data_IF_752143714181
#
_entry.id   IF_752143714181
#
_cell.length_a   1.000
_cell.length_b   1.000
_cell.length_c   1.000
_cell.angle_alpha   90.00
_cell.angle_beta   90.00
_cell.angle_gamma   90.00
#
_symmetry.space_group_name_H-M   'P 1'
#
loop_
_entity.id
_entity.type
_entity.pdbx_description
1 polymer ?
#
# COMPACT_ATOMS: atom_id res chain seq x y z
N UNK A 1 14.06 -14.27 2.02
CA UNK A 1 12.63 -13.56 2.36
C UNK A 1 11.18 -13.72 0.92
N UNK A 2 11.61 -13.68 0.01
CA UNK A 2 10.54 -14.32 -1.16
C UNK A 2 10.42 -15.70 -1.53
N UNK A 3 11.42 -16.30 -1.15
CA UNK A 3 11.29 -17.89 -1.02
C UNK A 3 10.67 -18.53 0.28
N UNK A 4 11.28 -17.66 0.69
CA UNK A 4 10.71 -17.88 2.72
C UNK A 4 9.29 -18.41 2.82
N UNK A 5 8.53 -16.67 2.62
CA UNK A 5 7.52 -16.98 2.58
C UNK A 5 6.43 -17.10 2.05
N UNK A 6 6.79 -17.94 0.49
CA UNK A 6 6.47 -18.67 -0.06
C UNK A 6 6.58 -20.36 0.60
N UNK A 7 7.50 -20.89 0.63
CA UNK A 7 7.82 -21.91 1.19
C UNK A 7 6.70 -22.51 2.89
N UNK A 8 6.75 -21.54 3.03
CA UNK A 8 5.37 -21.73 4.31
C UNK A 8 4.01 -21.87 3.93
N UNK A 9 3.70 -20.82 3.17
CA UNK A 9 2.56 -21.08 2.71
C UNK A 9 1.62 -22.24 1.56
N UNK A 10 2.82 -22.73 0.72
CA UNK A 10 2.84 -24.02 -0.09
C UNK A 10 2.93 -24.86 1.22
N UNK A 11 4.12 -25.06 2.46
CA UNK A 11 3.73 -26.13 3.33
C UNK A 11 2.21 -26.10 3.99
N UNK A 12 2.23 -25.44 4.46
CA UNK A 12 0.23 -25.18 4.68
C UNK A 12 -1.16 -25.67 3.55
N UNK A 13 -0.65 -25.18 2.22
CA UNK A 13 -1.71 -26.01 1.02
C UNK A 13 -1.83 -27.30 0.97
N UNK A 14 -0.14 -27.92 1.16
CA UNK A 14 0.69 -29.51 1.30
C UNK A 14 -0.16 -29.56 2.44
N UNK A 15 -0.25 -29.46 3.74
CA UNK A 15 -1.37 -30.07 4.47
C UNK A 15 -2.61 -29.50 4.59
N UNK A 16 -3.26 -29.21 3.75
CA UNK A 16 -4.96 -29.04 3.64
C UNK A 16 -5.15 -27.62 5.11
N UNK A 17 -4.47 -27.16 5.49
CA UNK A 17 -4.68 -25.93 6.55
C UNK A 17 -4.70 -25.06 6.15
N UNK A 18 -3.76 -24.28 5.01
CA UNK A 18 -4.23 -23.03 4.21
C UNK A 18 -6.22 -23.08 3.57
N UNK A 19 -6.17 -21.58 4.16
CA UNK A 19 -7.49 -21.00 3.55
C UNK A 19 -7.24 -21.36 1.94
N UNK A 20 -8.47 -21.91 1.51
CA UNK A 20 -8.65 -22.07 -0.19
C UNK A 20 -8.59 -21.02 -0.44
N UNK A 21 -9.24 -19.58 -0.10
CA UNK A 21 -9.36 -18.44 -0.75
C UNK A 21 -8.11 -17.83 -0.52
N UNK A 22 -7.24 -18.01 0.23
CA UNK A 22 -6.02 -17.40 0.63
C UNK A 22 -5.14 -17.21 -1.05
N UNK A 23 -4.76 -15.42 -1.19
CA UNK A 23 -4.41 -14.70 -2.64
C UNK A 23 -3.26 -16.26 -3.50
N UNK A 24 -2.26 -17.20 -2.62
CA UNK A 24 -1.60 -17.80 -3.53
C UNK A 24 -2.43 -18.87 -3.68
N UNK A 25 -3.30 -19.61 -3.16
CA UNK A 25 -4.00 -20.56 -3.78
C UNK A 25 -4.71 -20.15 -5.06
N UNK A 26 -5.51 -19.08 -5.17
CA UNK A 26 -6.35 -18.22 -6.12
C UNK A 26 -5.65 -18.41 -7.33
N UNK A 27 -4.23 -17.60 -6.76
CA UNK A 27 -3.31 -16.85 -8.42
C UNK A 27 -2.65 -18.43 -8.83
N UNK A 28 -2.41 -19.49 -7.99
CA UNK A 28 -1.68 -20.76 -8.27
C UNK A 28 -2.95 -20.76 -9.34
N UNK A 29 -4.12 -21.45 -9.07
CA UNK A 29 -5.28 -21.75 -9.55
C UNK A 29 -5.63 -21.48 -10.71
N UNK A 30 -5.94 -20.11 -10.94
CA UNK A 30 -5.98 -18.70 -12.15
C UNK A 30 -5.02 -19.04 -12.72
N UNK A 31 -3.56 -19.61 -12.62
CA UNK A 31 -2.87 -19.84 -13.67
C UNK A 31 -2.69 -20.82 -14.16
N UNK A 32 -2.83 -21.71 -13.82
CA UNK A 32 -2.93 -23.26 -14.14
C UNK A 32 -3.97 -23.73 -14.91
N UNK A 33 -4.99 -22.17 -15.06
CA UNK A 33 -5.71 -22.43 -15.66
C UNK A 33 -6.17 -22.26 -17.18
N UNK A 34 -5.02 -21.69 -17.38
CA UNK A 34 -4.54 -21.04 -18.35
C UNK A 34 -3.52 -22.31 -19.65
N UNK A 35 -4.15 -22.99 -20.78
CA UNK A 35 -3.62 -23.62 -21.37
C UNK A 35 -2.45 -23.94 -21.70
N UNK A 36 -2.00 -22.50 -21.88
CA UNK A 36 -0.33 -22.21 -22.58
C UNK A 36 0.37 -22.30 -20.91
N UNK A 37 0.26 -22.29 -19.99
CA UNK A 37 0.89 -21.93 -18.06
C UNK A 37 1.62 -23.34 -18.08
N UNK A 38 2.77 -23.44 -18.01
CA UNK A 38 3.40 -24.87 -17.43
C UNK A 38 3.62 -24.66 -15.71
N UNK A 39 3.50 -25.70 -15.19
CA UNK A 39 3.19 -25.55 -13.68
C UNK A 39 4.31 -24.42 -12.98
N UNK A 40 5.74 -24.74 -13.21
CA UNK A 40 6.95 -23.97 -12.73
C UNK A 40 6.91 -22.55 -13.39
N UNK A 41 6.70 -22.02 -14.01
CA UNK A 41 6.20 -20.66 -14.18
C UNK A 41 4.96 -19.91 -13.56
N UNK A 42 3.76 -20.94 -13.26
CA UNK A 42 2.77 -20.50 -12.70
C UNK A 42 3.40 -20.28 -11.36
N UNK A 43 4.24 -21.16 -10.50
CA UNK A 43 4.61 -21.05 -9.42
C UNK A 43 5.95 -19.98 -9.52
N UNK A 44 6.19 -19.69 -10.22
CA UNK A 44 7.50 -18.53 -10.15
C UNK A 44 6.90 -17.48 -9.93
N UNK A 45 5.53 -17.19 -10.83
CA UNK A 45 5.15 -15.57 -11.08
C UNK A 45 4.16 -15.55 -9.48
N UNK A 46 3.39 -16.35 -9.20
CA UNK A 46 2.88 -16.41 -7.77
C UNK A 46 3.80 -16.06 -6.86
N UNK A 47 4.97 -16.73 -6.94
CA UNK A 47 5.74 -16.40 -5.50
C UNK A 47 6.37 -14.96 -5.67
N UNK A 48 6.27 -14.43 -7.12
CA UNK A 48 6.87 -13.00 -7.43
C UNK A 48 5.63 -12.19 -6.85
N UNK A 49 3.94 -12.50 -7.37
CA UNK A 49 3.55 -11.49 -7.22
C UNK A 49 3.20 -11.45 -5.77
N UNK A 50 2.95 -13.04 -5.00
CA UNK A 50 3.04 -12.67 -3.45
C UNK A 50 4.00 -12.28 -2.48
N UNK A 51 4.95 -12.26 -2.88
CA UNK A 51 5.88 -11.47 -2.34
C UNK A 51 5.69 -10.16 -2.59
N UNK A 52 5.53 -9.43 -3.40
CA UNK A 52 5.34 -8.00 -4.16
C UNK A 52 3.94 -7.54 -3.47
N UNK A 53 3.06 -8.27 -3.39
CA UNK A 53 2.00 -7.72 -2.60
C UNK A 53 2.19 -7.52 -0.66
N UNK A 54 3.32 -8.67 -0.50
CA UNK A 54 3.48 -8.39 1.07
C UNK A 54 4.46 -7.33 1.62
N UNK A 55 5.42 -7.28 0.46
CA UNK A 55 6.16 -6.40 0.49
C UNK A 55 5.52 -5.04 0.25
N UNK A 56 4.47 -4.88 -0.37
CA UNK A 56 3.89 -3.22 -0.60
C UNK A 56 3.15 -3.49 0.50
N UNK A 57 2.55 -4.46 1.09
CA UNK A 57 1.21 -3.99 1.93
C UNK A 57 1.52 -4.06 3.76
N UNK A 58 2.85 -4.70 3.63
CA UNK A 58 3.46 -5.14 5.53
C UNK A 58 4.16 -3.54 5.61
N UNK A 59 4.96 -3.12 5.56
CA UNK A 59 5.50 -1.98 5.56
C UNK A 59 4.86 -0.73 5.55
N UNK A 60 4.01 -0.32 4.94
CA UNK A 60 3.60 0.69 4.66
C UNK A 60 2.16 1.36 5.47
N UNK A 61 1.60 -0.29 5.83
CA UNK A 61 0.15 -0.71 6.51
C UNK A 61 0.61 0.04 7.91
N UNK A 62 1.67 -0.54 8.45
CA UNK A 62 2.46 -0.72 9.77
C UNK A 62 2.64 0.93 10.22
N UNK A 63 3.55 1.07 9.22
CA UNK A 63 3.81 3.08 9.20
C UNK A 63 2.78 3.68 9.37
N UNK A 64 1.45 3.35 8.55
CA UNK A 64 0.28 4.52 8.58
C UNK A 64 -0.75 4.56 9.86
N UNK A 65 -0.42 2.90 10.33
CA UNK A 65 -0.89 2.57 11.65
C UNK A 65 -0.56 2.94 12.57
N UNK A 66 0.61 3.11 12.66
CA UNK A 66 1.54 3.76 13.90
C UNK A 66 1.65 5.15 13.85
N UNK A 67 1.54 5.79 12.62
CA UNK A 67 1.29 7.06 12.49
C UNK A 67 0.35 7.56 13.27
N UNK A 68 -1.13 6.81 12.61
CA UNK A 68 -2.64 7.40 13.23
C UNK A 68 -2.24 7.10 14.91
N UNK A 69 -1.85 5.64 15.07
CA UNK A 69 -2.02 6.08 16.69
C UNK A 69 -1.16 7.19 17.44
N UNK A 70 -0.03 7.16 16.98
CA UNK A 70 0.72 8.70 17.42
C UNK A 70 -0.09 9.80 17.49
N UNK A 71 -0.58 10.05 16.00
CA UNK A 71 -1.52 11.61 16.17
C UNK A 71 -2.52 11.17 17.03
N UNK A 72 -3.12 9.83 17.79
CA UNK A 72 -4.38 9.96 17.99
C UNK A 72 -3.83 10.64 19.66
N UNK A 73 -3.12 9.65 20.10
CA UNK A 73 -2.28 10.13 21.36
C UNK A 73 -1.82 11.26 21.56
N UNK A 74 -1.38 12.18 20.39
CA UNK A 74 -1.04 13.58 20.10
C UNK A 74 -2.35 14.68 20.23
N UNK A 75 -3.23 14.06 19.96
CA UNK A 75 -4.54 14.96 19.35
C UNK A 75 -5.99 14.48 20.00
N UNK A 76 -5.90 14.18 21.20
CA UNK A 76 -7.39 13.63 22.17
C UNK A 76 -8.56 14.13 21.84
N UNK A 77 -8.31 15.43 21.59
CA UNK A 77 -9.64 16.15 20.83
C UNK A 77 -10.21 15.66 19.81
N UNK A 78 -9.47 15.44 18.67
CA UNK A 78 -10.18 14.76 16.99
C UNK A 78 -10.49 13.38 17.23
N UNK A 79 -9.59 12.62 18.61
CA UNK A 79 -10.25 11.35 18.53
C UNK A 79 -11.49 11.23 18.96
N UNK A 80 -11.51 12.08 20.26
CA UNK A 80 -13.20 12.21 20.79
C UNK A 80 -14.13 12.35 19.84
N UNK A 81 -13.87 13.76 18.90
CA UNK A 81 -14.72 13.98 17.30
C UNK A 81 -15.06 12.69 17.10
N UNK A 82 -14.04 11.98 16.38
CA UNK A 82 -14.23 10.90 15.94
C UNK A 82 -14.80 9.57 16.20
N UNK A 83 -15.07 9.22 17.73
CA UNK A 83 -15.83 8.48 17.90
C UNK A 83 -17.26 8.61 18.44
N UNK A 84 -17.49 10.53 18.41
CA UNK A 84 -18.57 10.76 18.75
C UNK A 84 -19.50 10.64 16.82
N UNK A 85 -18.69 10.71 15.91
CA UNK A 85 -19.46 10.85 14.72
C UNK A 85 -19.43 8.98 14.61
N UNK A 86 -18.57 8.47 15.20
CA UNK A 86 -18.94 6.91 14.72
C UNK A 86 -20.21 6.47 15.77
N UNK A 87 -20.20 7.06 17.25
CA UNK A 87 -21.64 6.32 17.72
C UNK A 87 -22.90 7.00 17.72
N UNK A 88 -22.50 7.95 16.47
CA UNK A 88 -23.79 8.75 15.88
C UNK A 88 -24.65 7.94 15.05
N UNK A 89 -23.41 6.94 14.41
CA UNK A 89 -23.59 7.01 12.79
C UNK A 89 -24.18 5.23 13.16
N UNK A 90 -23.14 4.71 13.88
CA UNK A 90 -23.43 3.46 13.96
C UNK A 90 -23.78 3.06 15.23
N UNK A 91 -25.63 3.63 15.22
CA UNK A 91 -26.53 2.79 15.76
C UNK A 91 -27.06 1.31 16.38
N UNK A 92 -26.48 0.43 15.60
CA UNK A 92 -26.33 -0.78 15.62
C UNK A 92 -25.30 -1.40 16.13
N UNK A 93 -25.87 -2.46 16.55
CA UNK A 93 -25.22 -3.48 17.40
C UNK A 93 -23.57 -4.31 16.19
N UNK A 94 -23.20 -3.61 15.30
CA UNK A 94 -22.16 -3.81 14.43
C UNK A 94 -20.88 -3.70 14.10
N UNK A 95 -19.87 -4.03 13.70
CA UNK A 95 -18.14 -3.58 12.95
C UNK A 95 -19.19 -2.78 12.13
N UNK A 96 -18.10 -1.46 11.79
CA UNK A 96 -17.94 -0.12 10.97
C UNK A 96 -17.36 -1.41 9.49
N UNK A 97 -18.39 -1.16 8.30
CA UNK A 97 -17.51 -2.09 7.09
C UNK A 97 -17.52 -0.89 5.90
N UNK A 98 -17.20 -1.35 4.92
CA UNK A 98 -16.61 -0.81 3.85
C UNK A 98 -17.75 0.39 3.29
N UNK A 99 -18.60 0.27 3.24
CA UNK A 99 -20.39 1.01 2.48
C UNK A 99 -20.23 2.16 3.67
N UNK A 100 -20.16 1.93 4.71
CA UNK A 100 -20.12 2.82 6.01
C UNK A 100 -19.31 4.35 5.59
N UNK A 101 -17.95 4.32 4.59
CA UNK A 101 -16.66 4.87 4.42
C UNK A 101 -17.50 6.52 4.47
N UNK A 102 -18.42 6.12 3.21
CA UNK A 102 -19.07 7.58 2.74
C UNK A 102 -19.85 8.27 3.89
N UNK A 103 -20.42 7.71 4.65
CA UNK A 103 -20.75 8.55 5.93
C UNK A 103 -19.83 8.90 6.99
N UNK A 104 -18.45 8.79 7.13
CA UNK A 104 -17.40 8.49 8.05
C UNK A 104 -16.70 9.75 7.59
N UNK A 105 -16.98 10.87 7.42
CA UNK A 105 -16.18 12.20 6.95
C UNK A 105 -15.25 12.20 7.23
N UNK A 106 -15.41 12.26 8.91
CA UNK A 106 -14.14 12.81 9.93
C UNK A 106 -13.11 11.87 9.94
N UNK A 107 -13.47 10.74 9.75
CA UNK A 107 -12.83 9.42 10.07
C UNK A 107 -11.61 9.63 8.44
N UNK A 108 -12.53 10.00 7.63
CA UNK A 108 -11.73 9.76 6.26
C UNK A 108 -11.01 11.25 6.04
N UNK A 109 -11.34 12.47 6.68
CA UNK A 109 -10.54 13.35 6.48
C UNK A 109 -9.19 12.95 7.72
N UNK A 110 -9.49 12.54 8.42
CA UNK A 110 -8.07 11.92 9.71
C UNK A 110 -7.50 11.07 8.63
N UNK A 111 -8.00 10.40 8.18
CA UNK A 111 -6.29 9.28 7.66
C UNK A 111 -6.42 9.54 6.25
N UNK A 112 -6.59 10.94 5.26
CA UNK A 112 -6.08 11.79 4.76
C UNK A 112 -5.39 12.72 5.68
N UNK A 113 -5.09 12.70 6.72
CA UNK A 113 -4.07 13.63 7.60
C UNK A 113 -3.19 13.09 7.75
N UNK A 114 -3.70 11.58 8.51
CA UNK A 114 -2.25 10.89 8.63
C UNK A 114 -0.99 10.60 7.14
N UNK A 115 -1.72 10.24 6.13
CA UNK A 115 -1.02 10.20 4.68
C UNK A 115 -0.33 11.95 4.61
N UNK A 116 -1.00 12.72 4.65
CA UNK A 116 0.02 14.05 4.27
C UNK A 116 0.59 14.09 5.32
N UNK A 117 0.65 14.02 6.62
CA UNK A 117 1.97 13.78 7.59
C UNK A 117 3.19 13.39 7.90
N UNK A 118 2.51 11.97 7.42
CA UNK A 118 3.97 10.78 7.36
C UNK A 118 3.48 9.79 6.22
N UNK A 119 3.80 10.15 4.86
CA UNK A 119 3.48 9.29 3.89
C UNK A 119 4.60 8.00 4.02
N UNK A 120 4.35 7.04 4.02
CA UNK A 120 5.10 5.53 4.05
C UNK A 120 5.67 5.72 2.53
N UNK A 121 5.79 6.20 2.00
CA UNK A 121 6.35 6.32 0.73
C UNK A 121 6.97 7.91 0.10
N UNK A 122 8.06 8.51 1.13
CA UNK A 122 8.45 10.01 1.08
C UNK A 122 8.88 10.20 -0.29
N UNK A 123 9.40 9.63 -1.16
CA UNK A 123 10.12 9.80 -2.16
C UNK A 123 9.54 8.91 -3.85
N UNK A 124 8.38 7.99 -3.18
CA UNK A 124 7.60 7.42 -3.75
C UNK A 124 8.37 6.08 -4.07
N UNK A 125 8.19 5.25 -5.49
CA UNK A 125 8.95 4.38 -6.30
C UNK A 125 9.96 5.28 -7.17
N UNK A 126 10.82 4.58 -7.70
CA UNK A 126 11.94 5.15 -8.19
C UNK A 126 11.32 4.66 -10.05
N UNK A 127 11.22 5.64 -10.60
CA UNK A 127 11.04 5.57 -12.04
C UNK A 127 12.14 5.87 -13.02
N UNK A 128 12.49 4.92 -14.33
CA UNK A 128 13.25 5.02 -15.12
C UNK A 128 13.01 5.40 -16.39
N UNK A 129 13.45 7.05 -17.13
CA UNK A 129 13.47 7.93 -18.17
C UNK A 129 13.23 6.77 -19.18
N UNK A 130 12.37 6.30 -20.16
CA UNK A 130 12.16 5.36 -20.82
C UNK A 130 12.67 5.88 -22.07
N UNK A 131 12.94 7.10 -22.47
CA UNK A 131 13.77 8.03 -23.54
C UNK A 131 13.79 9.62 -22.76
N UNK A 132 14.99 10.63 -23.63
CA UNK A 132 15.26 11.17 -23.50
C UNK A 132 13.93 12.38 -23.23
N UNK A 133 13.65 13.39 -22.30
CA UNK A 133 12.77 13.96 -22.01
C UNK A 133 13.14 15.29 -21.62
N UNK A 134 12.44 16.67 -21.41
CA UNK A 134 12.73 17.39 -20.85
C UNK A 134 10.93 17.86 -19.68
N UNK A 135 11.97 18.83 -18.71
CA UNK A 135 11.16 18.82 -17.45
C UNK A 135 11.60 20.25 -17.05
N UNK A 136 10.62 21.38 -17.24
CA UNK A 136 10.61 22.86 -16.40
C UNK A 136 12.15 23.27 -17.59
N UNK A 137 13.01 23.26 -18.53
CA UNK A 137 14.19 23.32 -18.95
C UNK A 137 14.76 22.59 -18.87
N UNK A 138 14.86 21.62 -18.08
CA UNK A 138 15.79 20.76 -17.60
C UNK A 138 15.73 18.85 -18.45
N UNK A 139 16.87 19.10 -19.11
CA UNK A 139 16.85 17.67 -19.87
C UNK A 139 17.40 16.44 -18.89
N UNK A 140 16.50 15.71 -19.26
CA UNK A 140 16.36 14.11 -18.35
C UNK A 140 16.87 12.89 -19.60
N UNK A 141 17.99 12.46 -19.40
CA UNK A 141 18.45 11.59 -20.85
C UNK A 141 17.69 10.26 -20.47
N UNK A 142 17.13 9.66 -21.56
CA UNK A 142 17.25 7.85 -21.51
C UNK A 142 17.80 7.24 -20.07
N UNK A 143 17.33 6.62 -19.18
CA UNK A 143 17.94 5.79 -18.35
C UNK A 143 18.04 6.36 -17.16
N UNK A 144 17.72 7.84 -17.27
CA UNK A 144 17.77 8.40 -15.65
C UNK A 144 16.63 7.85 -14.90
N UNK A 145 16.86 7.73 -13.36
CA UNK A 145 16.50 7.54 -12.33
C UNK A 145 15.68 8.67 -11.83
N UNK A 146 14.56 8.84 -11.50
CA UNK A 146 13.71 10.33 -10.96
C UNK A 146 12.94 9.45 -9.82
N UNK A 147 12.52 10.08 -8.74
CA UNK A 147 12.18 10.18 -7.66
C UNK A 147 11.22 11.36 -7.70
N UNK A 148 10.03 10.69 -7.01
CA UNK A 148 8.89 11.64 -6.81
C UNK A 148 8.83 12.30 -5.22
N UNK A 149 9.35 13.69 -5.07
CA UNK A 149 9.36 13.90 -3.46
C UNK A 149 7.58 14.21 -2.95
N UNK A 150 7.28 13.19 -2.37
CA UNK A 150 5.94 13.43 -1.79
C UNK A 150 5.75 13.96 -0.30
N UNK A 151 6.86 14.07 0.24
CA UNK A 151 6.57 14.54 1.28
C UNK A 151 7.07 16.22 1.03
N UNK A 152 7.25 17.10 0.30
CA UNK A 152 7.50 18.17 -0.20
C UNK A 152 6.00 18.70 -1.18
N UNK A 153 5.43 17.78 -1.84
CA UNK A 153 4.20 17.93 -2.40
C UNK A 153 2.87 18.05 -1.05
N UNK A 154 3.05 16.68 -0.34
CA UNK A 154 1.91 16.94 0.97
C UNK A 154 1.71 18.20 1.93
N UNK A 155 3.30 18.60 2.46
CA UNK A 155 3.61 19.92 2.89
C UNK A 155 3.55 21.46 1.92
N UNK A 156 2.90 21.02 0.82
CA UNK A 156 2.91 22.76 0.37
C UNK A 156 4.00 23.28 -0.20
N UNK A 157 5.15 22.44 0.27
CA UNK A 157 6.79 23.64 0.39
C UNK A 157 7.20 23.53 -1.26
N UNK A 158 7.72 24.50 -1.09
CA UNK A 158 8.25 25.04 -2.92
C UNK A 158 9.25 24.03 -3.11
N UNK A 159 8.64 23.39 -4.51
CA UNK A 159 9.40 22.33 -5.29
C UNK A 159 10.95 22.48 -5.43
N UNK A 160 11.55 21.44 -4.33
CA UNK A 160 13.20 21.17 -4.76
C UNK A 160 13.63 21.09 -6.26
N UNK A 161 13.69 22.09 -6.95
CA UNK A 161 14.41 21.85 -8.68
C UNK A 161 15.09 20.54 -8.68
N UNK A 162 15.02 19.99 -9.58
CA UNK A 162 16.03 18.18 -9.85
C UNK A 162 16.81 18.78 -8.93
N UNK A 163 17.43 18.17 -8.29
CA UNK A 163 18.29 17.38 -7.63
C UNK A 163 19.42 16.16 -8.16
N UNK A 164 20.39 16.52 -9.04
CA UNK A 164 20.95 16.15 -9.86
C UNK A 164 22.04 15.06 -8.89
N UNK A 165 21.65 13.66 -8.21
CA UNK A 165 22.55 12.88 -7.54
C UNK A 165 23.66 12.00 -8.47
#
# INVERSE_FOLDING_TARGET
MRDELYAWTDAEMRAGTADPNCFVAQCKDLLLQNSTMDAESAEEITINNASFFYAGGAGTTMTAVSTFILAMIVHPDVQRKAQAEFASFLREDRLPNLDDKEHLLHISCMVSGVFRRVPPLPTGVAHTCMKDNEYEGYNIPAGATVYGNACVIVEGLPSLKLVRI
#
